data_IF_277549685584
#
_entry.id   IF_277549685584
#
_cell.length_a   1.000
_cell.length_b   1.000
_cell.length_c   1.000
_cell.angle_alpha   90.00
_cell.angle_beta   90.00
_cell.angle_gamma   90.00
#
_symmetry.space_group_name_H-M   'P 1'
#
loop_
_entity.id
_entity.type
_entity.pdbx_description
1 polymer ?
#
# COMPACT_ATOMS: atom_id res chain seq x y z
N UNK A 1 17.51 -0.68 18.19
CA UNK A 1 18.74 0.16 17.23
C UNK A 1 18.77 1.50 17.00
N UNK A 2 19.56 2.09 16.77
CA UNK A 2 19.48 3.34 16.15
C UNK A 2 20.45 3.58 15.06
N UNK A 3 20.10 4.30 13.67
CA UNK A 3 20.86 3.70 12.52
C UNK A 3 21.10 5.00 11.90
N UNK A 4 21.96 5.29 11.09
CA UNK A 4 21.78 6.63 10.62
C UNK A 4 21.37 5.97 9.22
N UNK A 5 20.68 7.08 8.17
CA UNK A 5 20.41 6.71 7.03
C UNK A 5 20.07 8.04 6.26
N UNK A 6 20.99 8.40 5.35
CA UNK A 6 20.87 9.31 4.61
C UNK A 6 20.99 10.88 5.31
N UNK A 7 20.01 11.31 5.39
CA UNK A 7 20.61 12.77 6.52
C UNK A 7 19.45 12.85 7.93
N UNK A 8 18.81 11.57 7.77
CA UNK A 8 18.41 10.99 8.81
C UNK A 8 18.20 9.91 9.75
N UNK A 9 17.45 9.42 11.29
CA UNK A 9 17.90 8.19 12.00
C UNK A 9 16.91 7.36 11.91
N UNK A 10 16.84 6.35 11.62
CA UNK A 10 16.19 5.10 12.03
C UNK A 10 16.15 4.83 13.21
N UNK A 11 15.03 4.24 13.70
CA UNK A 11 14.82 4.18 15.17
C UNK A 11 13.78 2.54 14.93
N UNK A 12 14.82 1.17 15.47
CA UNK A 12 14.11 0.02 15.03
C UNK A 12 14.08 -0.40 16.60
N UNK A 13 12.68 -0.53 17.13
CA UNK A 13 12.63 -0.81 18.00
C UNK A 13 11.53 -2.12 18.09
N UNK A 14 12.35 -3.31 19.35
CA UNK A 14 12.10 -4.27 18.87
C UNK A 14 10.49 -4.86 19.01
N UNK A 15 9.58 -5.57 18.47
CA UNK A 15 8.48 -5.66 18.52
C UNK A 15 8.25 -6.68 19.87
N UNK A 16 7.57 -5.44 20.39
CA UNK A 16 6.85 -6.67 21.67
C UNK A 16 5.99 -7.10 21.61
N UNK A 17 6.22 -9.12 21.07
CA UNK A 17 5.32 -9.94 21.57
C UNK A 17 4.88 -10.02 22.27
N UNK A 18 3.82 -9.41 22.73
CA UNK A 18 3.25 -10.02 24.22
C UNK A 18 2.66 -10.78 24.09
N UNK A 19 3.67 -11.69 23.94
CA UNK A 19 3.76 -13.43 23.73
C UNK A 19 4.30 -14.13 24.87
N UNK A 20 3.92 -14.31 25.75
CA UNK A 20 4.39 -15.40 26.76
C UNK A 20 6.30 -16.25 26.09
N UNK A 21 7.34 -15.50 26.65
CA UNK A 21 8.42 -16.11 26.58
C UNK A 21 9.12 -14.82 27.15
N UNK A 22 9.44 -15.43 28.90
CA UNK A 22 10.11 -15.23 29.86
C UNK A 22 11.42 -14.77 28.95
N UNK A 23 12.26 -13.44 28.37
CA UNK A 23 13.64 -13.63 28.21
C UNK A 23 14.60 -12.97 29.13
N UNK A 24 14.84 -13.84 30.46
CA UNK A 24 15.52 -13.25 31.63
C UNK A 24 16.83 -12.51 31.52
N UNK A 25 16.85 -12.00 30.20
CA UNK A 25 18.47 -11.15 30.36
C UNK A 25 17.86 -9.61 29.39
N UNK A 26 18.16 -8.68 30.15
CA UNK A 26 17.72 -7.81 29.65
C UNK A 26 18.89 -7.10 29.00
N UNK A 27 20.41 -8.05 28.56
CA UNK A 27 21.63 -7.58 27.76
C UNK A 27 21.62 -8.62 26.64
N UNK A 28 20.90 -9.55 26.23
CA UNK A 28 21.02 -9.96 25.10
C UNK A 28 20.27 -8.84 23.83
N UNK A 29 21.27 -8.24 23.38
CA UNK A 29 21.37 -7.39 22.25
C UNK A 29 20.85 -8.79 20.83
N UNK A 30 19.65 -9.13 20.95
CA UNK A 30 19.46 -9.78 19.65
C UNK A 30 19.60 -8.59 18.65
N UNK A 31 20.44 -8.60 18.01
CA UNK A 31 21.00 -7.90 16.84
C UNK A 31 19.93 -7.96 15.78
N UNK A 32 18.97 -6.58 16.16
CA UNK A 32 17.60 -6.32 15.21
C UNK A 32 18.22 -5.40 14.19
N UNK A 33 18.19 -6.99 12.99
CA UNK A 33 18.78 -6.53 11.36
C UNK A 33 17.93 -5.43 11.28
N UNK A 34 18.35 -4.31 10.68
CA UNK A 34 17.62 -3.30 10.36
C UNK A 34 18.39 -3.37 9.00
N UNK A 35 16.56 -4.08 7.99
CA UNK A 35 16.68 -4.11 6.64
C UNK A 35 16.43 -2.37 6.30
N UNK A 36 16.83 -2.20 5.27
CA UNK A 36 16.98 -1.42 4.63
C UNK A 36 15.87 -1.27 3.84
N UNK A 37 14.72 -0.34 3.60
CA UNK A 37 13.85 0.24 3.20
C UNK A 37 13.55 0.85 2.27
N UNK A 38 14.72 1.61 1.37
CA UNK A 38 15.07 2.66 0.62
C UNK A 38 13.69 2.93 -0.13
N UNK A 39 13.19 2.23 -1.13
CA UNK A 39 11.59 2.69 -1.55
C UNK A 39 10.88 3.34 -0.46
N UNK A 40 10.48 2.93 1.14
CA UNK A 40 9.89 3.39 1.75
C UNK A 40 10.39 4.92 2.00
N UNK A 41 11.78 5.01 1.59
CA UNK A 41 12.29 6.14 2.52
C UNK A 41 12.22 7.22 1.05
N UNK A 42 12.43 6.98 -0.36
CA UNK A 42 11.67 7.67 -1.09
C UNK A 42 10.57 8.32 -1.45
N UNK A 43 9.65 7.63 -0.58
CA UNK A 43 7.87 8.32 -0.63
C UNK A 43 8.23 9.14 -0.03
N UNK A 44 8.76 9.09 1.57
CA UNK A 44 9.20 10.16 2.51
C UNK A 44 9.88 11.30 1.74
N UNK A 45 10.66 10.63 0.94
CA UNK A 45 11.14 12.00 0.69
C UNK A 45 10.39 13.07 0.05
N UNK A 46 9.49 12.00 -1.04
CA UNK A 46 9.00 12.96 -2.45
C UNK A 46 8.14 13.71 -1.40
N UNK A 47 6.94 13.06 -0.34
CA UNK A 47 6.31 13.24 0.72
C UNK A 47 6.90 15.62 1.25
N UNK A 48 7.75 15.29 1.73
CA UNK A 48 8.53 16.42 2.10
C UNK A 48 9.37 17.57 0.79
N UNK A 49 9.34 17.02 -0.14
CA UNK A 49 9.40 17.99 -1.63
C UNK A 49 8.56 18.32 -1.71
N UNK A 50 6.94 17.69 -1.51
CA UNK A 50 5.50 18.57 -1.71
C UNK A 50 5.06 19.04 -0.72
N UNK A 51 5.71 18.86 0.38
CA UNK A 51 5.33 20.02 1.44
C UNK A 51 6.18 21.46 1.26
N UNK A 52 7.21 21.13 1.04
CA UNK A 52 8.08 22.46 0.85
C UNK A 52 7.79 23.02 -0.46
N UNK A 53 7.24 22.59 -1.83
CA UNK A 53 6.32 22.98 -2.72
C UNK A 53 5.87 23.41 -2.67
N UNK A 54 4.28 23.26 -1.98
CA UNK A 54 2.91 24.03 -1.63
C UNK A 54 3.45 24.56 -0.41
N UNK A 55 4.64 25.12 0.37
CA UNK A 55 4.79 25.61 1.83
C UNK A 55 3.69 25.20 3.19
N UNK A 56 3.56 23.60 3.50
CA UNK A 56 2.44 23.16 3.78
C UNK A 56 3.53 22.24 4.41
N UNK A 57 4.32 22.26 5.39
CA UNK A 57 4.84 21.20 6.17
C UNK A 57 4.30 21.34 7.50
N UNK A 58 3.32 22.04 8.36
CA UNK A 58 3.39 21.34 9.50
C UNK A 58 1.92 21.55 9.41
N UNK A 59 0.96 21.20 9.90
CA UNK A 59 -0.20 21.54 10.28
C UNK A 59 -0.70 22.64 10.62
N UNK A 60 0.06 23.49 11.75
CA UNK A 60 -0.05 25.50 11.53
C UNK A 60 0.27 25.76 10.22
N UNK A 61 0.81 25.02 8.95
CA UNK A 61 1.01 25.68 7.74
C UNK A 61 -0.42 25.68 7.31
N UNK A 62 -1.16 24.75 7.09
CA UNK A 62 -2.39 24.25 6.69
C UNK A 62 -3.59 24.86 7.24
N UNK A 63 -3.47 25.21 8.45
CA UNK A 63 -4.39 25.77 9.26
C UNK A 63 -4.35 27.60 8.83
N UNK A 64 -3.02 28.27 8.87
CA UNK A 64 -3.11 29.44 8.11
C UNK A 64 -3.70 29.18 6.81
N UNK A 65 -3.28 28.41 5.98
CA UNK A 65 -3.86 28.45 4.61
C UNK A 65 -5.71 28.30 4.53
N UNK A 66 -5.87 27.21 5.65
CA UNK A 66 -7.29 27.25 5.67
C UNK A 66 -8.21 28.53 5.72
N UNK A 67 -7.42 29.54 6.76
CA UNK A 67 -7.95 30.42 7.17
C UNK A 67 -8.02 31.98 6.26
N UNK A 68 -6.94 31.57 5.36
CA UNK A 68 -6.69 32.63 4.43
C UNK A 68 -7.87 32.35 3.23
N UNK A 69 -8.69 31.14 3.34
CA UNK A 69 -9.30 30.52 2.11
C UNK A 69 -8.99 29.99 1.19
N UNK A 70 -7.80 29.66 1.52
CA UNK A 70 -6.60 28.71 0.15
C UNK A 70 -6.64 26.66 0.35
N UNK A 71 -7.54 26.73 0.91
CA UNK A 71 -7.65 25.35 1.19
C UNK A 71 -8.82 24.59 0.00
N UNK A 72 -9.47 25.03 -0.79
CA UNK A 72 -9.66 24.52 -1.98
C UNK A 72 -8.54 24.60 -2.99
N UNK A 73 -7.90 25.65 -3.01
CA UNK A 73 -6.77 25.61 -4.17
C UNK A 73 -6.14 24.40 -3.89
N UNK A 74 -5.68 24.15 -2.30
CA UNK A 74 -4.51 23.01 -1.87
C UNK A 74 -5.34 21.36 -2.24
N UNK A 75 -6.74 21.58 -2.38
CA UNK A 75 -7.17 19.96 -2.64
C UNK A 75 -7.24 19.72 -3.85
N UNK A 76 -7.40 20.97 -4.92
CA UNK A 76 -7.32 20.64 -6.33
C UNK A 76 -5.58 20.34 -6.77
N UNK A 77 -4.81 21.17 -6.42
CA UNK A 77 -3.24 20.50 -6.89
C UNK A 77 -3.29 19.23 -6.02
N UNK A 78 -3.57 18.53 -4.99
CA UNK A 78 -3.39 17.68 -4.20
C UNK A 78 -3.86 16.54 -5.18
N UNK A 79 -5.30 16.85 -5.64
CA UNK A 79 -5.84 15.97 -6.58
C UNK A 79 -4.78 15.67 -8.12
N UNK A 80 -4.75 17.13 -8.56
CA UNK A 80 -4.33 17.19 -9.52
C UNK A 80 -3.08 16.40 -9.76
N UNK A 81 -1.80 16.32 -8.78
CA UNK A 81 -0.52 15.70 -8.15
C UNK A 81 -0.96 14.21 -8.12
N UNK A 82 -2.10 13.91 -7.74
CA UNK A 82 -2.43 12.30 -6.98
C UNK A 82 -2.51 11.97 -9.02
N UNK A 83 -3.52 12.25 -9.72
CA UNK A 83 -3.75 11.91 -10.88
C UNK A 83 -2.54 11.78 -11.98
N UNK A 84 -1.58 12.79 -11.70
CA UNK A 84 -0.29 13.45 -12.57
C UNK A 84 0.40 11.43 -12.37
N UNK A 85 0.57 11.34 -10.81
CA UNK A 85 1.38 10.11 -10.50
C UNK A 85 0.72 8.87 -11.06
N UNK A 86 -0.59 8.97 -10.76
CA UNK A 86 -1.19 7.63 -11.41
C UNK A 86 -1.17 7.19 -13.04
N UNK A 87 -0.93 8.54 -14.06
CA UNK A 87 -1.25 8.56 -14.90
C UNK A 87 0.26 8.10 -15.56
N UNK A 88 1.52 8.61 -15.09
CA UNK A 88 2.88 8.40 -15.11
C UNK A 88 3.08 6.88 -14.72
N UNK A 89 2.30 6.06 -13.49
CA UNK A 89 2.23 4.49 -13.21
C UNK A 89 1.53 3.91 -14.58
N UNK A 90 0.72 4.39 -14.97
CA UNK A 90 0.25 3.43 -16.13
C UNK A 90 0.79 3.81 -17.81
N UNK A 91 2.03 5.41 -17.77
CA UNK A 91 2.90 5.12 -19.08
C UNK A 91 3.67 3.54 -18.35
N UNK A 92 4.44 4.04 -17.66
CA UNK A 92 5.49 2.68 -16.99
C UNK A 92 5.01 1.45 -17.25
N UNK A 93 3.60 1.23 -16.88
CA UNK A 93 3.10 -0.21 -17.50
C UNK A 93 3.08 -0.51 -19.13
N UNK A 94 2.75 0.77 -19.53
CA UNK A 94 2.37 0.19 -20.75
C UNK A 94 3.72 0.34 -21.47
N UNK A 95 4.72 1.16 -21.13
CA UNK A 95 6.01 0.56 -21.65
C UNK A 95 6.62 -0.81 -21.32
N UNK A 96 6.44 -1.18 -20.52
CA UNK A 96 6.07 -2.76 -20.42
C UNK A 96 5.43 -4.06 -21.33
N UNK A 97 5.81 -4.43 -22.62
CA UNK A 97 4.97 -5.02 -23.42
C UNK A 97 4.46 -6.55 -22.76
N UNK A 98 5.02 -7.17 -21.68
CA UNK A 98 4.65 -8.26 -20.75
C UNK A 98 3.67 -8.35 -20.10
N UNK A 99 3.82 -7.26 -19.44
CA UNK A 99 2.52 -6.64 -18.54
C UNK A 99 1.09 -7.67 -18.36
N UNK A 100 0.65 -8.81 -18.06
CA UNK A 100 -0.89 -9.04 -17.81
C UNK A 100 -1.67 -8.73 -16.99
N UNK A 101 -0.43 -8.66 -15.35
CA UNK A 101 -1.35 -8.83 -13.99
C UNK A 101 -0.67 -7.81 -13.66
N UNK A 102 -1.62 -6.97 -12.21
CA UNK A 102 -1.21 -5.82 -11.92
C UNK A 102 -1.37 -6.26 -10.65
N UNK A 103 -0.55 -6.61 -9.41
CA UNK A 103 -1.25 -6.72 -8.30
C UNK A 103 -0.91 -5.17 -7.29
N UNK A 104 -2.37 -4.93 -6.55
CA UNK A 104 -2.12 -3.69 -6.24
C UNK A 104 -2.34 -4.02 -4.34
N UNK A 105 -1.41 -3.92 -3.43
CA UNK A 105 -1.23 -4.37 -1.71
C UNK A 105 -1.50 -3.20 -1.40
N UNK A 106 -1.84 -3.03 0.26
CA UNK A 106 -1.91 -1.92 1.00
C UNK A 106 -3.18 -2.43 2.43
N UNK A 107 -2.69 -1.94 3.19
CA UNK A 107 -4.20 -1.50 4.27
C UNK A 107 -5.45 -1.69 4.25
N UNK A 108 -6.23 -1.81 5.10
CA UNK A 108 -7.19 -1.41 4.89
C UNK A 108 -7.51 0.15 5.07
N UNK A 109 -8.66 0.58 4.11
CA UNK A 109 -8.97 1.62 3.97
C UNK A 109 -8.31 2.31 3.41
N UNK A 110 -6.83 2.15 2.76
CA UNK A 110 -5.93 2.70 2.08
C UNK A 110 -5.89 3.26 0.37
N UNK A 111 -7.42 2.91 0.26
CA UNK A 111 -7.70 3.79 -1.06
C UNK A 111 -7.29 2.38 -2.41
N UNK A 112 -7.01 1.09 -2.04
CA UNK A 112 -6.47 0.39 -3.17
C UNK A 112 -7.75 0.62 -4.16
N UNK A 113 -9.02 0.32 -3.93
CA UNK A 113 -9.67 0.29 -4.68
C UNK A 113 -10.28 1.41 -6.02
N UNK A 114 -10.10 2.50 -5.25
CA UNK A 114 -10.35 3.90 -5.78
C UNK A 114 -8.83 4.09 -6.68
N UNK A 115 -7.87 3.91 -6.51
CA UNK A 115 -6.40 3.28 -7.33
C UNK A 115 -6.81 2.82 -8.11
N UNK A 116 -6.82 1.36 -8.28
CA UNK A 116 -7.44 0.18 -9.26
C UNK A 116 -8.40 0.82 -10.16
N UNK A 117 -9.44 1.41 -9.64
CA UNK A 117 -10.08 2.28 -10.69
C UNK A 117 -9.35 3.33 -11.53
N UNK A 118 -8.50 4.42 -10.96
CA UNK A 118 -8.24 4.96 -11.49
C UNK A 118 -7.26 4.83 -12.54
N UNK A 119 -6.40 4.15 -12.03
CA UNK A 119 -5.61 3.27 -12.84
C UNK A 119 -5.67 2.63 -14.32
N UNK A 120 -6.96 2.04 -14.07
CA UNK A 120 -7.50 1.45 -15.12
C UNK A 120 -8.19 2.29 -16.18
N UNK A 121 -8.41 3.62 -15.69
CA UNK A 121 -9.12 4.29 -16.69
C UNK A 121 -7.85 5.06 -17.60
N UNK A 122 -6.76 4.98 -17.27
CA UNK A 122 -5.61 5.68 -17.36
C UNK A 122 -5.02 4.42 -18.45
N UNK A 123 -5.00 3.51 -18.23
CA UNK A 123 -4.82 1.91 -19.00
C UNK A 123 -5.73 2.17 -20.08
N UNK A 124 -6.74 2.88 -20.13
CA UNK A 124 -7.71 2.71 -21.15
C UNK A 124 -7.77 3.80 -22.20
N UNK A 125 -7.72 4.93 -21.32
CA UNK A 125 -6.76 6.11 -22.21
C UNK A 125 -5.86 5.31 -23.26
N UNK A 126 -5.27 4.40 -22.97
CA UNK A 126 -4.06 4.23 -23.86
C UNK A 126 -4.49 2.88 -24.56
N UNK A 127 -5.91 2.28 -24.97
CA UNK A 127 -6.15 1.37 -25.29
C UNK A 127 -6.22 -0.02 -25.16
N UNK A 128 -5.82 -0.10 -23.59
CA UNK A 128 -5.63 -1.23 -22.81
C UNK A 128 -6.83 -1.73 -22.54
N UNK A 129 -7.66 -2.77 -22.25
CA UNK A 129 -8.68 -3.23 -21.16
C UNK A 129 -8.21 -3.93 -20.16
N UNK A 130 -8.60 -3.83 -19.32
CA UNK A 130 -8.64 -4.25 -17.81
C UNK A 130 -9.40 -4.93 -17.17
N UNK A 131 -9.85 -5.42 -16.38
CA UNK A 131 -10.54 -6.43 -15.73
C UNK A 131 -9.88 -6.22 -14.36
N UNK A 132 -10.73 -5.75 -13.28
CA UNK A 132 -10.21 -5.54 -12.03
C UNK A 132 -10.96 -6.73 -11.13
N UNK A 133 -10.02 -7.07 -10.23
CA UNK A 133 -10.70 -8.61 -9.51
C UNK A 133 -10.17 -8.33 -7.60
N UNK A 134 -11.20 -8.09 -7.09
CA UNK A 134 -10.69 -7.94 -5.93
C UNK A 134 -10.68 -9.47 -4.75
N UNK A 135 -9.73 -9.75 -4.06
CA UNK A 135 -9.57 -10.60 -3.38
C UNK A 135 -10.28 -10.78 -2.78
N UNK A 136 -11.56 -9.94 -1.85
CA UNK A 136 -12.19 -9.66 -1.57
C UNK A 136 -13.51 -10.73 -1.99
N UNK A 137 -14.06 -10.69 -2.61
CA UNK A 137 -14.78 -11.48 -3.79
C UNK A 137 -14.66 -13.57 -3.54
N UNK A 138 -13.03 -13.77 -2.95
CA UNK A 138 -12.84 -15.35 -2.76
C UNK A 138 -12.76 -15.29 -1.41
N UNK A 139 -13.25 -14.87 -0.43
CA UNK A 139 -13.35 -15.39 0.99
C UNK A 139 -14.46 -16.40 0.66
N UNK A 140 -13.72 -17.34 1.51
CA UNK A 140 -14.70 -18.53 1.64
C UNK A 140 -15.79 -18.27 3.08
N UNK A 141 -16.79 -18.76 2.79
CA UNK A 141 -18.12 -18.53 3.41
C UNK A 141 -17.34 -18.98 4.99
N UNK A 142 -17.73 -17.87 5.76
CA UNK A 142 -17.30 -18.20 7.15
C UNK A 142 -17.70 -20.10 7.65
N UNK A 143 -18.44 -20.01 7.45
CA UNK A 143 -18.91 -21.42 7.88
C UNK A 143 -18.36 -22.47 7.77
N UNK A 144 -17.61 -22.45 6.75
CA UNK A 144 -16.47 -23.65 6.00
C UNK A 144 -14.96 -23.33 6.40
N UNK A 145 -14.64 -22.40 6.95
CA UNK A 145 -13.62 -21.68 7.66
C UNK A 145 -12.61 -22.84 8.16
N UNK A 146 -11.37 -23.04 8.40
CA UNK A 146 -10.79 -23.70 9.20
C UNK A 146 -10.66 -22.68 10.43
N UNK A 147 -10.83 -24.07 11.60
CA UNK A 147 -10.24 -23.00 12.78
C UNK A 147 -8.66 -23.44 13.07
N UNK A 148 -8.17 -22.09 13.66
CA UNK A 148 -6.71 -22.12 13.70
C UNK A 148 -6.49 -22.93 15.29
N UNK A 149 -5.02 -23.31 15.76
CA UNK A 149 -4.95 -23.60 16.50
C UNK A 149 -5.38 -23.74 17.79
N UNK A 150 -6.02 -22.12 18.19
CA UNK A 150 -6.47 -21.60 18.99
C UNK A 150 -8.29 -21.63 19.09
N UNK A 151 -8.99 -22.29 17.66
CA UNK A 151 -10.31 -22.43 17.95
C UNK A 151 -10.78 -21.54 17.17
N UNK A 152 -9.86 -20.41 16.38
CA UNK A 152 -10.84 -19.13 16.34
C UNK A 152 -10.19 -18.86 14.23
N UNK A 153 -11.33 -18.17 13.96
CA UNK A 153 -11.44 -17.96 12.29
C UNK A 153 -10.33 -17.14 12.30
N UNK A 154 -9.07 -17.46 11.32
CA UNK A 154 -8.46 -16.68 10.99
C UNK A 154 -8.48 -15.87 9.58
N UNK A 155 -8.82 -15.16 9.27
CA UNK A 155 -9.36 -14.38 8.01
C UNK A 155 -8.63 -13.43 7.25
N UNK A 156 -7.19 -13.74 7.93
CA UNK A 156 -5.61 -13.01 7.30
C UNK A 156 -4.32 -14.36 6.90
N UNK A 157 -5.38 -15.68 6.89
CA UNK A 157 -4.62 -16.79 6.37
C UNK A 157 -4.79 -16.94 5.29
N UNK A 158 -4.72 -17.50 4.36
CA UNK A 158 -4.58 -17.90 3.02
C UNK A 158 -5.61 -18.90 2.59
N UNK A 159 -5.95 -19.74 3.69
CA UNK A 159 -6.82 -20.57 3.71
C UNK A 159 -8.26 -19.91 3.83
N UNK A 160 -8.22 -18.88 3.76
CA UNK A 160 -9.50 -17.63 4.11
C UNK A 160 -10.10 -17.78 2.72
N UNK A 161 -9.11 -18.08 1.57
CA UNK A 161 -9.79 -17.77 0.21
C UNK A 161 -9.54 -18.68 -0.26
N UNK A 162 -10.97 -19.21 -1.69
CA UNK A 162 -10.56 -19.96 -2.63
C UNK A 162 -9.75 -20.04 -3.60
N UNK A 163 -8.59 -20.21 -3.71
CA UNK A 163 -7.67 -20.21 -4.52
C UNK A 163 -7.81 -20.84 -5.90
N UNK A 164 -8.41 -21.72 -5.40
CA UNK A 164 -8.66 -22.58 -6.41
C UNK A 164 -9.25 -22.04 -7.74
N UNK A 165 -10.40 -21.38 -7.07
CA UNK A 165 -11.90 -20.42 -7.94
C UNK A 165 -10.89 -19.20 -8.10
N UNK A 166 -10.09 -18.35 -7.54
CA UNK A 166 -9.13 -17.73 -7.94
C UNK A 166 -8.33 -17.76 -8.86
N UNK A 167 -7.58 -19.23 -9.00
CA UNK A 167 -6.84 -19.49 -9.96
C UNK A 167 -7.08 -20.00 -11.53
N UNK A 168 -8.18 -20.00 -11.36
CA UNK A 168 -9.13 -20.40 -12.60
C UNK A 168 -9.66 -19.37 -12.99
N UNK A 169 -10.33 -18.28 -12.28
CA UNK A 169 -10.67 -17.02 -13.18
C UNK A 169 -9.59 -16.12 -13.57
N UNK A 170 -8.22 -15.63 -12.71
CA UNK A 170 -7.47 -15.41 -13.86
C UNK A 170 -6.83 -16.12 -14.35
N UNK A 171 -6.58 -17.34 -14.60
CA UNK A 171 -6.09 -17.56 -16.08
C UNK A 171 -7.09 -17.18 -16.86
N UNK A 172 -8.66 -17.83 -16.93
CA UNK A 172 -9.72 -17.36 -18.43
C UNK A 172 -9.41 -15.93 -18.61
N UNK A 173 -9.07 -14.57 -17.85
CA UNK A 173 -9.19 -13.57 -18.18
C UNK A 173 -7.65 -13.33 -18.56
N UNK A 174 -6.73 -13.99 -18.57
CA UNK A 174 -5.27 -13.63 -19.38
C UNK A 174 -5.87 -14.50 -20.52
N UNK A 175 -6.14 -15.51 -20.51
CA UNK A 175 -6.82 -16.13 -22.17
C UNK A 175 -7.78 -14.90 -22.46
N UNK A 176 -8.54 -14.31 -22.21
CA UNK A 176 -9.22 -13.24 -22.91
C UNK A 176 -10.38 -13.94 -23.01
N UNK A 177 -11.05 -14.98 -21.75
CA UNK A 177 -12.60 -15.25 -21.86
C UNK A 177 -13.33 -14.59 -20.59
#
# INVERSE_FOLDING_TARGET
>A
GLYSFHNGLVLVHPNGDAGNGKSKDPCKKDELAYVNQEKLFEVFRESEEWGDLMKINTAGDLNKFAKDGGLDYIVLISEALHEKKIAYIADEIYSQKNVRVILIAGPSSSGKTTFAKRLGIQLRVMGKEYVSIGLDDYFIDRDKMQLDEKGEKNFDALSAIDLDLFAKDIKKVIAGE
#
